data_IF_160467804973
#
_entry.id   IF_160467804973
#
_cell.length_a   1.000
_cell.length_b   1.000
_cell.length_c   1.000
_cell.angle_alpha   90.00
_cell.angle_beta   90.00
_cell.angle_gamma   90.00
#
_symmetry.space_group_name_H-M   'P 1'
#
loop_
_entity.id
_entity.type
_entity.pdbx_description
1 polymer ?
#
# COMPACT_ATOMS: atom_id res chain seq x y z
N UNK A 1 -16.42 0.60 -29.20
CA UNK A 1 -15.61 1.13 -28.85
C UNK A 1 -14.07 0.38 -29.76
N UNK A 2 -13.08 1.57 -29.85
CA UNK A 2 -11.76 0.81 -30.41
C UNK A 2 -11.14 -0.27 -29.49
N UNK A 3 -10.62 -1.36 -30.10
CA UNK A 3 -9.61 -2.45 -28.76
C UNK A 3 -8.86 -1.01 -28.42
N UNK A 4 -7.89 -1.50 -27.57
CA UNK A 4 -7.24 -0.93 -26.86
C UNK A 4 -6.05 -0.46 -27.72
N UNK A 5 -5.19 0.49 -27.69
CA UNK A 5 -4.34 0.48 -28.85
C UNK A 5 -2.77 0.31 -28.24
N UNK A 6 -1.68 0.14 -29.46
CA UNK A 6 -0.40 -0.23 -28.33
C UNK A 6 0.20 0.54 -27.79
N UNK A 7 -0.20 1.92 -27.24
CA UNK A 7 0.40 2.82 -26.16
C UNK A 7 -0.22 1.86 -24.95
N UNK A 8 -1.85 1.66 -24.67
CA UNK A 8 -2.35 1.48 -23.37
C UNK A 8 -1.65 0.32 -23.60
N UNK A 9 -1.59 -0.90 -24.48
CA UNK A 9 -1.50 -2.42 -23.98
C UNK A 9 0.52 -1.86 -23.38
N UNK A 10 1.20 -1.56 -23.75
CA UNK A 10 2.74 -1.32 -23.43
C UNK A 10 2.72 -1.04 -22.20
N UNK A 11 1.69 -0.29 -21.47
CA UNK A 11 1.55 0.39 -20.15
C UNK A 11 0.94 -0.44 -19.39
N UNK A 12 0.35 -1.31 -19.95
CA UNK A 12 -0.35 -2.46 -18.79
C UNK A 12 0.45 -3.45 -18.87
N UNK A 13 1.43 -3.92 -19.67
CA UNK A 13 2.79 -5.14 -19.69
C UNK A 13 3.45 -4.24 -18.63
N UNK A 14 3.79 -3.24 -18.80
CA UNK A 14 5.22 -2.50 -18.05
C UNK A 14 4.38 -2.44 -16.34
N UNK A 15 3.50 -2.01 -16.34
CA UNK A 15 2.76 -2.18 -14.69
C UNK A 15 2.93 -3.72 -14.47
N UNK A 16 2.19 -4.67 -15.24
CA UNK A 16 2.33 -5.77 -14.86
C UNK A 16 3.68 -6.96 -14.54
N UNK A 17 4.89 -6.15 -15.32
CA UNK A 17 6.14 -6.43 -14.61
C UNK A 17 7.00 -5.75 -13.84
N UNK A 18 6.14 -4.85 -13.27
CA UNK A 18 6.41 -3.80 -12.47
C UNK A 18 6.13 -4.68 -11.15
N UNK A 19 4.75 -5.21 -10.99
CA UNK A 19 3.77 -5.74 -10.27
C UNK A 19 4.57 -7.25 -9.78
N UNK A 20 5.29 -7.88 -10.68
CA UNK A 20 6.08 -9.32 -10.37
C UNK A 20 6.87 -8.70 -9.83
N UNK A 21 8.11 -7.80 -10.05
CA UNK A 21 9.16 -7.68 -9.56
C UNK A 21 8.61 -7.59 -7.70
N UNK A 22 7.76 -7.19 -7.65
CA UNK A 22 7.66 -7.00 -6.05
C UNK A 22 6.51 -7.62 -5.45
N UNK A 23 6.25 -8.66 -5.85
CA UNK A 23 5.28 -9.70 -5.47
C UNK A 23 6.15 -10.31 -4.29
N UNK A 24 7.37 -10.20 -4.06
CA UNK A 24 7.65 -10.89 -2.79
C UNK A 24 7.62 -10.12 -1.37
N UNK A 25 6.80 -9.01 -1.44
CA UNK A 25 6.77 -8.24 -0.36
C UNK A 25 5.31 -8.34 0.20
N UNK A 26 4.74 -8.94 1.68
CA UNK A 26 4.00 -9.37 2.29
C UNK A 26 3.17 -7.90 2.11
N UNK A 27 3.26 -7.26 2.47
CA UNK A 27 2.55 -5.74 2.34
C UNK A 27 2.82 -5.04 1.04
N UNK A 28 2.61 -5.51 -0.15
CA UNK A 28 2.17 -5.35 -1.57
C UNK A 28 0.79 -6.11 -2.17
N UNK A 29 -0.09 -5.90 -2.04
CA UNK A 29 -1.35 -6.94 -2.59
C UNK A 29 -0.38 -7.39 -3.91
N UNK A 30 -0.51 -9.16 -3.78
CA UNK A 30 -0.42 -9.79 -4.79
C UNK A 30 -0.88 -9.76 -6.14
N UNK A 31 -0.23 -8.94 -7.38
CA UNK A 31 -1.18 -9.51 -8.88
C UNK A 31 -0.60 -10.82 -9.71
N UNK A 32 -1.85 -11.70 -9.45
CA UNK A 32 -1.72 -12.94 -10.50
C UNK A 32 -1.75 -12.89 -11.26
N UNK A 33 -2.22 -11.72 -12.40
CA UNK A 33 -1.99 -11.46 -13.75
C UNK A 33 -3.27 -11.27 -14.12
N UNK A 34 -3.39 -11.34 -15.93
CA UNK A 34 -5.20 -10.62 -16.54
C UNK A 34 -5.64 -11.97 -16.77
N UNK A 35 -7.03 -12.04 -17.05
CA UNK A 35 -7.87 -13.08 -17.44
C UNK A 35 -8.65 -12.29 -18.88
N UNK A 36 -9.43 -12.92 -19.80
CA UNK A 36 -10.16 -12.89 -20.52
C UNK A 36 -11.45 -13.39 -20.04
N UNK A 37 -12.26 -12.31 -20.10
CA UNK A 37 -13.72 -12.89 -20.14
C UNK A 37 -14.36 -12.59 -21.76
N UNK A 38 -15.13 -14.29 -22.34
CA UNK A 38 -15.46 -13.94 -23.56
C UNK A 38 -16.44 -13.42 -23.32
N UNK A 39 -17.49 -12.32 -23.38
CA UNK A 39 -18.53 -11.73 -23.57
C UNK A 39 -19.37 -11.07 -24.62
N UNK A 40 -20.32 -11.47 -25.18
CA UNK A 40 -21.14 -11.50 -26.63
C UNK A 40 -20.43 -9.81 -26.99
N UNK A 41 -19.49 -10.03 -28.45
CA UNK A 41 -18.96 -9.11 -29.20
C UNK A 41 -17.94 -8.15 -28.60
N UNK A 42 -17.56 -7.88 -26.75
CA UNK A 42 -16.63 -7.36 -25.96
C UNK A 42 -15.61 -8.52 -25.44
N UNK A 43 -13.81 -8.18 -25.95
CA UNK A 43 -12.80 -8.61 -25.52
C UNK A 43 -12.66 -7.82 -23.73
N UNK A 44 -13.02 -8.45 -22.96
CA UNK A 44 -13.24 -7.71 -21.43
C UNK A 44 -11.78 -8.01 -20.65
N UNK A 45 -10.76 -7.63 -20.61
CA UNK A 45 -9.58 -8.13 -19.61
C UNK A 45 -10.09 -7.72 -18.28
N UNK A 46 -9.63 -8.22 -17.06
CA UNK A 46 -9.88 -8.54 -16.01
C UNK A 46 -8.71 -8.44 -15.39
N UNK A 47 -7.88 -7.86 -14.61
CA UNK A 47 -6.72 -8.29 -13.06
C UNK A 47 -7.18 -9.05 -12.68
N UNK A 48 -6.25 -10.02 -12.41
CA UNK A 48 -6.36 -10.64 -10.84
C UNK A 48 -5.16 -10.98 -10.10
N UNK A 49 -6.08 -10.29 -9.17
CA UNK A 49 -5.04 -9.89 -7.40
C UNK A 49 -5.76 -10.70 -6.16
N UNK A 50 -5.11 -10.46 -5.21
CA UNK A 50 -4.88 -10.87 -3.98
C UNK A 50 -5.94 -10.27 -4.10
N UNK A 51 -6.96 -11.50 -3.00
CA UNK A 51 -8.45 -10.74 -2.23
C UNK A 51 -8.01 -10.04 -0.85
N UNK A 52 -8.51 -8.66 -0.74
CA UNK A 52 -8.23 -8.22 0.70
C UNK A 52 -9.75 -7.24 0.62
N UNK A 53 -10.37 -8.28 1.87
CA UNK A 53 -11.82 -8.31 2.18
C UNK A 53 -11.80 -7.06 3.39
N UNK A 54 -11.13 -6.55 3.83
CA UNK A 54 -11.60 -5.14 4.37
C UNK A 54 -11.76 -3.80 4.05
N UNK A 55 -11.36 -4.05 2.38
CA UNK A 55 -11.84 -3.43 1.75
C UNK A 55 -10.31 -1.84 1.75
N UNK A 56 -11.09 -0.69 1.13
CA UNK A 56 -9.87 0.34 1.33
C UNK A 56 -9.49 0.86 2.73
N UNK A 57 -8.62 1.25 3.15
CA UNK A 57 -7.87 1.78 4.03
C UNK A 57 -9.37 3.40 4.71
N UNK A 58 -9.35 3.84 3.82
CA UNK A 58 -10.33 5.20 4.02
C UNK A 58 -11.63 4.57 4.57
N UNK A 59 -12.20 3.32 3.99
CA UNK A 59 -14.07 2.89 4.10
C UNK A 59 -13.29 1.89 5.72
N UNK A 60 -11.99 1.50 6.18
CA UNK A 60 -12.15 0.39 7.44
C UNK A 60 -11.93 1.68 8.44
N UNK A 61 -11.26 2.67 8.34
CA UNK A 61 -11.09 4.17 9.14
C UNK A 61 -11.92 4.64 9.38
N UNK A 62 -13.00 5.01 8.77
CA UNK A 62 -14.24 5.30 8.49
C UNK A 62 -15.29 4.76 9.44
N UNK A 63 -14.78 3.16 9.77
CA UNK A 63 -15.99 2.23 10.33
C UNK A 63 -15.19 2.23 11.79
N UNK A 64 -13.92 2.25 11.60
CA UNK A 64 -13.27 1.48 12.92
C UNK A 64 -12.20 2.54 13.66
N UNK A 65 -11.96 4.01 13.52
CA UNK A 65 -11.15 4.60 13.48
C UNK A 65 -11.20 5.14 15.52
N UNK A 66 -12.17 5.08 15.81
CA UNK A 66 -12.37 4.85 17.21
C UNK A 66 -12.54 3.68 18.07
N UNK A 67 -12.28 2.49 17.35
CA UNK A 67 -11.63 0.98 18.18
C UNK A 67 -10.88 0.83 17.93
N UNK A 68 -9.84 1.75 17.13
CA UNK A 68 -8.37 1.32 16.48
C UNK A 68 -7.22 1.99 17.42
N UNK A 69 -6.52 1.38 18.20
CA UNK A 69 -5.86 1.66 19.66
C UNK A 69 -4.50 2.63 18.51
N UNK A 70 -3.62 3.12 19.50
CA UNK A 70 -2.35 4.18 18.55
C UNK A 70 -1.55 3.03 18.04
N UNK A 71 -1.28 1.68 18.45
CA UNK A 71 -0.63 0.90 18.42
C UNK A 71 -1.03 0.23 16.79
N UNK A 72 -2.46 -0.19 16.75
CA UNK A 72 -2.68 -0.66 15.56
C UNK A 72 -2.96 0.43 14.29
N UNK A 73 -3.31 1.31 14.92
CA UNK A 73 -2.65 3.18 13.60
C UNK A 73 -0.91 2.72 13.50
N UNK A 74 -0.40 3.04 14.26
CA UNK A 74 1.33 2.50 14.12
C UNK A 74 2.00 1.73 13.18
N UNK A 75 1.22 0.41 13.72
CA UNK A 75 1.22 -0.78 12.76
C UNK A 75 0.66 -0.60 11.49
N UNK A 76 -0.12 0.24 10.90
CA UNK A 76 -0.33 0.15 9.69
C UNK A 76 0.16 1.33 8.86
N UNK A 77 0.74 2.21 9.74
CA UNK A 77 1.94 2.80 9.06
C UNK A 77 3.28 2.25 8.75
N UNK A 78 3.71 1.71 10.03
CA UNK A 78 4.54 1.04 9.53
C UNK A 78 4.76 -0.06 8.50
N UNK A 79 3.47 -0.87 8.18
CA UNK A 79 3.50 -1.42 7.28
C UNK A 79 3.57 -1.45 5.69
N UNK A 80 2.21 0.35 6.18
CA UNK A 80 2.59 0.91 4.67
C UNK A 80 3.90 1.38 4.64
N UNK A 81 5.16 1.67 4.98
CA UNK A 81 6.41 2.38 5.12
C UNK A 81 7.35 0.94 4.68
N UNK A 82 7.24 -0.32 5.03
CA UNK A 82 8.08 -0.92 4.30
C UNK A 82 7.38 -1.30 2.68
N UNK A 83 6.20 -1.28 2.56
CA UNK A 83 5.72 -1.58 1.30
C UNK A 83 6.65 -0.47 0.58
N UNK A 84 6.30 1.06 1.02
CA UNK A 84 6.96 2.13 0.25
C UNK A 84 8.19 1.69 0.00
N UNK A 85 9.28 1.49 0.82
CA UNK A 85 10.60 1.02 1.02
C UNK A 85 10.99 -0.07 0.17
N UNK A 86 9.78 -0.68 0.14
CA UNK A 86 10.13 -2.07 -0.99
C UNK A 86 10.26 -1.53 -2.75
N UNK A 87 8.99 -0.62 -3.06
CA UNK A 87 9.05 -0.34 -4.05
C UNK A 87 9.90 0.91 -4.44
N UNK A 88 10.58 1.68 -3.75
CA UNK A 88 11.79 2.82 -3.58
C UNK A 88 13.32 2.08 -4.12
N UNK A 89 13.12 1.11 -3.41
CA UNK A 89 14.19 -0.01 -3.32
C UNK A 89 14.60 -0.59 -4.74
N UNK A 90 13.23 -0.97 -5.30
CA UNK A 90 13.09 -1.10 -6.86
C UNK A 90 12.97 -0.38 -7.62
N UNK A 91 13.38 1.11 -7.15
CA UNK A 91 13.14 2.18 -8.67
C UNK A 91 11.78 2.60 -9.09
N UNK A 92 10.76 1.98 -8.08
CA UNK A 92 9.41 1.97 -8.47
C UNK A 92 8.94 3.39 -7.29
N UNK A 93 8.35 4.50 -8.20
CA UNK A 93 7.34 5.06 -7.25
C UNK A 93 5.88 4.81 -7.73
N UNK A 94 4.85 4.96 -6.61
CA UNK A 94 3.61 4.71 -6.80
C UNK A 94 2.80 5.69 -7.19
N UNK A 95 3.06 6.50 -7.39
CA UNK A 95 2.08 7.84 -8.11
C UNK A 95 1.10 8.24 -7.32
N UNK A 96 -0.07 7.08 -7.64
CA UNK A 96 -1.04 7.54 -7.06
C UNK A 96 -1.45 6.82 -5.54
N UNK A 97 -0.24 7.13 -4.40
CA UNK A 97 -0.64 6.92 -3.11
C UNK A 97 -1.39 7.10 -2.08
N UNK A 98 -2.65 6.88 -2.00
CA UNK A 98 -3.80 7.49 -1.33
C UNK A 98 -4.72 6.69 -0.43
N UNK A 99 -5.16 6.30 0.36
CA UNK A 99 -6.07 5.82 1.83
C UNK A 99 -6.66 5.24 0.82
N UNK A 100 -7.72 5.18 -0.35
CA UNK A 100 -8.31 4.25 -1.43
C UNK A 100 -7.54 3.27 -2.04
N UNK A 101 -6.12 3.22 -2.08
CA UNK A 101 -5.50 2.07 -2.98
C UNK A 101 -4.88 1.26 -2.02
N UNK A 102 -4.75 1.78 -0.69
CA UNK A 102 -4.38 1.20 0.17
C UNK A 102 -5.70 0.16 0.90
N UNK A 103 -5.45 -1.43 0.72
CA UNK A 103 -6.30 -2.52 0.85
C UNK A 103 -6.19 -2.94 2.43
N UNK A 104 -6.62 -3.35 3.33
CA UNK A 104 -7.05 -3.92 4.47
C UNK A 104 -7.44 -5.10 3.92
N UNK A 105 -6.34 -6.49 4.27
CA UNK A 105 -6.44 -7.65 4.42
C UNK A 105 -7.09 -8.23 5.72
N UNK A 106 -8.29 -8.39 6.48
CA UNK A 106 -8.41 -9.13 7.74
C UNK A 106 -8.82 -10.01 7.61
N UNK A 107 -7.66 -10.89 7.03
CA UNK A 107 -7.21 -12.85 7.44
C UNK A 107 -6.62 -12.76 8.74
N UNK A 108 -5.85 -11.54 9.11
CA UNK A 108 -5.62 -11.48 10.49
C UNK A 108 -6.59 -11.68 11.72
N UNK A 109 -8.00 -12.75 11.47
CA UNK A 109 -8.93 -11.92 12.28
C UNK A 109 -8.75 -13.60 13.44
N UNK A 110 -7.29 -14.27 13.34
CA UNK A 110 -6.79 -15.31 13.86
C UNK A 110 -5.74 -14.72 14.76
N UNK A 111 -5.79 -13.75 15.30
CA UNK A 111 -4.57 -12.99 16.47
C UNK A 111 -3.19 -13.14 16.54
N UNK A 112 -2.49 -13.14 15.16
CA UNK A 112 -1.06 -13.03 15.30
C UNK A 112 -0.74 -11.79 15.28
N UNK A 113 -0.82 -10.33 16.11
CA UNK A 113 -0.21 -9.29 16.56
C UNK A 113 1.03 -9.54 17.05
N UNK A 114 2.26 -8.31 17.35
CA UNK A 114 2.77 -8.44 18.38
C UNK A 114 2.44 -7.56 19.49
N UNK A 115 2.79 -7.42 20.68
CA UNK A 115 1.87 -6.65 21.75
C UNK A 115 2.23 -5.64 21.54
N UNK A 116 1.62 -4.98 22.79
CA UNK A 116 1.00 -3.47 22.74
C UNK A 116 2.31 -2.65 23.35
N UNK A 117 2.59 -1.52 23.31
CA UNK A 117 3.53 -0.50 23.95
C UNK A 117 2.40 0.78 24.54
N UNK A 118 2.17 0.72 25.95
CA UNK A 118 1.39 2.21 26.57
C UNK A 118 2.05 2.96 25.96
N UNK A 119 1.19 4.35 25.59
CA UNK A 119 1.81 6.00 25.55
C UNK A 119 2.54 6.25 24.56
N UNK A 120 1.74 6.01 22.79
CA UNK A 120 1.74 6.27 21.92
C UNK A 120 2.47 7.88 22.06
N UNK A 121 3.82 8.16 21.30
CA UNK A 121 4.82 9.13 21.57
C UNK A 121 4.68 10.69 20.42
N UNK A 122 5.17 11.95 20.79
CA UNK A 122 5.15 12.71 20.16
C UNK A 122 6.39 12.41 18.88
N UNK A 123 7.40 11.34 18.74
CA UNK A 123 7.15 10.93 17.37
C UNK A 123 6.72 10.49 16.32
N UNK A 124 5.74 10.08 16.23
CA UNK A 124 4.42 9.80 15.74
C UNK A 124 3.97 11.21 14.71
N UNK A 125 4.37 12.44 15.17
CA UNK A 125 3.72 13.88 15.00
C UNK A 125 4.98 14.06 14.37
N UNK A 126 6.16 13.75 14.78
CA UNK A 126 7.36 14.56 14.38
C UNK A 126 7.46 13.79 12.80
N UNK A 127 7.06 12.73 12.76
CA UNK A 127 7.45 11.82 11.55
C UNK A 127 6.43 12.79 10.61
N UNK A 128 4.79 12.82 10.53
CA UNK A 128 4.12 12.83 9.49
C UNK A 128 4.21 14.73 9.24
N UNK A 129 5.04 15.50 10.05
CA UNK A 129 4.84 16.90 10.35
C UNK A 129 6.47 17.49 9.52
N UNK A 130 7.06 16.33 8.79
CA UNK A 130 8.17 16.43 8.19
C UNK A 130 8.21 15.55 6.83
N UNK A 131 7.10 15.14 6.88
CA UNK A 131 6.41 14.28 5.40
C UNK A 131 5.86 15.53 5.00
N UNK A 132 5.36 16.47 5.34
CA UNK A 132 4.26 17.66 4.81
C UNK A 132 5.47 18.96 4.64
N UNK A 133 6.77 18.84 4.28
CA UNK A 133 7.67 19.98 4.22
C UNK A 133 7.06 20.31 2.95
N UNK A 134 6.96 21.74 2.82
CA UNK A 134 6.83 22.48 1.86
C UNK A 134 7.66 22.49 0.90
N UNK A 135 8.98 21.80 0.83
CA UNK A 135 10.15 22.01 0.39
C UNK A 135 10.31 20.75 0.35
N UNK A 136 10.10 19.81 -1.12
CA UNK A 136 10.35 18.25 -1.32
C UNK A 136 11.86 17.80 -0.64
N UNK A 137 12.69 18.56 -0.86
CA UNK A 137 13.99 18.32 -0.47
C UNK A 137 14.35 18.37 1.28
N UNK A 138 13.07 18.83 1.71
CA UNK A 138 13.74 18.56 3.14
C UNK A 138 12.91 17.31 3.66
N UNK A 139 11.81 16.97 2.67
CA UNK A 139 11.12 15.89 3.16
C UNK A 139 12.27 14.32 3.53
N UNK A 140 11.64 13.59 4.69
CA UNK A 140 12.30 12.41 4.42
C UNK A 140 12.15 11.58 3.75
N UNK A 141 13.23 10.31 3.62
CA UNK A 141 13.09 9.42 2.79
C UNK A 141 12.59 8.37 3.22
N UNK A 142 11.75 7.78 2.53
CA UNK A 142 11.28 6.75 3.27
C UNK A 142 12.07 5.62 3.87
N UNK A 143 13.46 5.30 4.01
CA UNK A 143 14.36 5.07 4.50
C UNK A 143 14.55 5.27 6.10
N UNK A 144 14.60 6.73 6.43
CA UNK A 144 14.85 7.77 7.12
C UNK A 144 13.33 7.35 8.36
N UNK A 145 12.10 7.39 7.63
CA UNK A 145 11.02 7.08 7.95
C UNK A 145 10.50 5.52 8.63
N UNK A 146 11.35 4.76 7.84
CA UNK A 146 11.45 3.46 8.87
C UNK A 146 12.46 2.77 9.50
N UNK A 147 13.37 3.91 9.33
CA UNK A 147 14.50 3.83 10.41
C UNK A 147 14.13 4.44 11.39
N UNK A 148 13.24 5.05 11.86
CA UNK A 148 12.63 6.04 12.91
C UNK A 148 11.64 4.92 13.69
N UNK A 149 10.86 4.51 12.58
CA UNK A 149 9.71 3.21 13.64
C UNK A 149 10.38 2.18 14.11
N UNK A 150 12.22 2.30 13.78
CA UNK A 150 12.69 1.11 14.18
C UNK A 150 13.99 1.73 15.60
N UNK A 151 13.99 2.83 15.53
CA UNK A 151 15.22 2.84 16.51
C UNK A 151 14.11 4.10 17.43
N UNK A 152 13.10 4.47 17.32
CA UNK A 152 12.16 4.59 18.00
C UNK A 152 11.48 3.80 19.67
N UNK A 153 12.18 2.94 19.55
CA UNK A 153 11.76 1.70 20.45
C UNK A 153 13.24 0.77 21.50
#
# INVERSE_FOLDING_TARGET
MNGLDNITVKEIVRELKIQREVNFHDNIIRCYGITKLESDNHNNYWLVMEYADGGSLRCYLEKNFNKLTWDDKYNMAYQLSCAVSCLHNEGIVHRDLHSCNILIPLDISQGHRETVVPDTPDEYVKIYTKCWDGEPDNRPTIYQIHKNFIVGY
#
